data_IF_927216210250
#
_entry.id   IF_927216210250
#
_cell.length_a   1.000
_cell.length_b   1.000
_cell.length_c   1.000
_cell.angle_alpha   90.00
_cell.angle_beta   90.00
_cell.angle_gamma   90.00
#
_symmetry.space_group_name_H-M   'P 1'
#
loop_
_entity.id
_entity.type
_entity.pdbx_description
1 polymer ?
#
# COMPACT_ATOMS: atom_id res chain seq x y z
N UNK A 1 -7.20 12.48 -11.12
CA UNK A 1 -6.41 10.81 -11.29
C UNK A 1 -6.98 10.83 -12.55
N UNK A 2 -6.26 9.86 -13.34
CA UNK A 2 -7.08 8.93 -14.75
C UNK A 2 -7.06 7.76 -14.10
N UNK A 3 -7.00 7.17 -12.57
CA UNK A 3 -7.34 5.63 -12.37
C UNK A 3 -8.86 5.51 -12.28
N UNK A 4 -9.30 4.16 -12.34
CA UNK A 4 -10.73 3.95 -12.30
C UNK A 4 -11.17 3.90 -10.43
N UNK A 5 -12.47 3.51 -10.04
CA UNK A 5 -12.67 3.30 -8.88
C UNK A 5 -12.50 2.14 -8.11
N UNK A 6 -12.14 1.02 -7.58
CA UNK A 6 -12.08 -0.23 -7.23
C UNK A 6 -10.77 -0.64 -7.73
N UNK A 7 -9.59 0.41 -8.16
CA UNK A 7 -8.47 -0.16 -8.26
C UNK A 7 -7.64 -0.37 -7.42
N UNK A 8 -7.04 -1.48 -7.44
CA UNK A 8 -6.13 -1.96 -6.61
C UNK A 8 -4.35 -1.05 -6.62
N UNK A 9 -4.16 0.09 -5.55
CA UNK A 9 -2.55 0.89 -5.86
C UNK A 9 -1.95 0.08 -4.10
N UNK A 10 -0.89 0.69 -4.58
CA UNK A 10 0.19 0.11 -3.55
C UNK A 10 1.05 1.48 -4.00
N UNK A 11 2.32 2.12 -2.77
CA UNK A 11 3.28 3.00 -2.84
C UNK A 11 2.25 4.66 -2.86
N UNK A 12 1.59 4.45 -2.05
CA UNK A 12 0.78 6.07 -2.32
C UNK A 12 1.56 7.11 -1.60
N UNK A 13 1.59 8.54 -1.94
CA UNK A 13 1.70 9.54 -1.32
C UNK A 13 1.19 9.60 -0.87
N UNK A 14 1.22 10.18 0.36
CA UNK A 14 0.56 11.72 1.12
C UNK A 14 0.35 12.93 0.66
N UNK A 15 1.19 13.62 0.59
CA UNK A 15 1.67 14.56 0.14
C UNK A 15 2.08 15.04 -1.49
N UNK A 16 1.50 15.98 -2.27
CA UNK A 16 2.28 15.40 -3.71
C UNK A 16 3.56 15.81 -3.77
N UNK A 17 4.09 15.05 -4.26
CA UNK A 17 5.66 15.50 -4.24
C UNK A 17 7.26 14.83 -3.05
N UNK A 18 5.81 14.01 -2.09
CA UNK A 18 6.70 13.49 -1.41
C UNK A 18 7.02 11.95 -1.20
N UNK A 19 6.88 11.36 -2.54
CA UNK A 19 6.83 10.34 -2.80
C UNK A 19 5.90 9.11 -2.13
N UNK A 20 6.03 7.90 -2.39
CA UNK A 20 5.00 6.70 -1.81
C UNK A 20 5.47 6.56 -0.46
N UNK A 21 4.66 6.99 0.33
CA UNK A 21 4.57 6.84 2.00
C UNK A 21 3.96 5.54 2.57
N UNK A 22 2.70 5.05 1.98
CA UNK A 22 1.54 4.29 2.42
C UNK A 22 2.24 3.11 1.29
N UNK A 23 0.95 2.04 2.07
CA UNK A 23 1.27 0.55 1.57
C UNK A 23 2.54 0.06 0.25
N UNK A 24 3.76 0.01 1.19
CA UNK A 24 4.84 -0.63 0.90
C UNK A 24 5.36 -1.65 0.73
N UNK A 25 4.76 -2.32 2.03
CA UNK A 25 5.10 -2.98 2.77
C UNK A 25 5.12 -4.82 1.44
N UNK A 26 5.66 -5.89 1.54
CA UNK A 26 5.64 -7.17 0.79
C UNK A 26 4.24 -7.66 1.07
N UNK A 27 3.35 -7.69 -0.17
CA UNK A 27 2.45 -7.83 -0.39
C UNK A 27 0.80 -6.76 0.15
N UNK A 28 1.05 -5.78 0.27
CA UNK A 28 0.39 -4.88 1.08
C UNK A 28 -0.38 -4.43 -0.70
N UNK A 29 -1.86 -3.76 -0.41
CA UNK A 29 -2.55 -3.34 -1.25
C UNK A 29 -3.19 -2.68 -0.34
N UNK A 30 -3.57 -1.28 -1.29
CA UNK A 30 -4.81 -0.56 -1.06
C UNK A 30 -5.92 -0.61 -2.30
N UNK A 31 -6.90 0.21 -1.91
CA UNK A 31 -8.05 0.24 -2.83
C UNK A 31 -9.24 1.55 -3.04
N UNK A 32 -8.94 2.28 -4.29
CA UNK A 32 -9.83 3.54 -4.16
C UNK A 32 -11.04 3.16 -4.28
N UNK A 33 -11.52 3.88 -3.00
CA UNK A 33 -12.93 3.95 -2.65
C UNK A 33 -14.05 4.81 -3.45
N UNK A 34 -13.78 6.08 -3.04
CA UNK A 34 -14.58 7.24 -3.59
C UNK A 34 -13.51 8.50 -4.12
N UNK A 35 -14.12 8.95 -5.29
CA UNK A 35 -13.61 10.37 -5.64
C UNK A 35 -14.60 11.66 -5.62
N UNK A 36 -14.17 12.69 -4.53
CA UNK A 36 -15.00 13.83 -4.57
C UNK A 36 -14.08 14.52 -4.69
N UNK A 37 -14.69 15.56 -5.62
CA UNK A 37 -13.45 17.14 -5.74
C UNK A 37 -12.39 16.50 -6.31
N UNK A 38 -11.59 17.33 -5.36
CA UNK A 38 -9.90 17.25 -5.49
C UNK A 38 -9.39 15.59 -4.59
N UNK A 39 -10.72 15.16 -3.74
CA UNK A 39 -9.75 14.39 -2.94
C UNK A 39 -10.33 12.81 -3.60
N UNK A 40 -9.53 11.49 -3.11
CA UNK A 40 -9.76 10.19 -2.84
C UNK A 40 -9.80 9.52 -2.02
N UNK A 41 -10.55 8.37 -1.71
CA UNK A 41 -10.87 8.30 -0.89
C UNK A 41 -10.41 6.82 -0.89
N UNK A 42 -9.08 6.27 -0.37
CA UNK A 42 -8.67 5.18 0.26
C UNK A 42 -8.94 4.34 1.23
N UNK A 43 -8.94 3.16 0.92
CA UNK A 43 -8.84 1.79 2.04
C UNK A 43 -7.89 1.81 2.16
N UNK A 44 -6.85 1.73 2.95
CA UNK A 44 -5.80 0.78 3.49
C UNK A 44 -5.87 -0.48 4.13
N UNK A 45 -4.56 -1.07 3.93
CA UNK A 45 -4.46 -2.71 4.57
C UNK A 45 -4.75 -2.61 5.77
N UNK A 46 -4.59 -1.60 6.72
CA UNK A 46 -4.82 -1.39 8.08
C UNK A 46 -6.57 -1.59 8.31
N UNK A 47 -7.25 -1.61 7.25
CA UNK A 47 -8.63 -1.27 7.48
C UNK A 47 -9.41 0.25 7.50
N UNK A 48 -8.26 1.36 7.90
CA UNK A 48 -8.50 2.67 7.69
C UNK A 48 -8.79 2.97 6.49
N UNK A 49 -9.53 3.86 6.53
CA UNK A 49 -10.54 4.96 5.45
C UNK A 49 -9.42 6.26 5.49
N UNK A 50 -8.74 6.27 4.70
CA UNK A 50 -8.91 7.99 4.43
C UNK A 50 -8.38 8.70 3.11
N UNK A 51 -8.66 9.98 3.47
CA UNK A 51 -9.18 10.66 2.28
C UNK A 51 -7.79 11.46 1.80
N UNK A 52 -7.08 11.50 0.42
CA UNK A 52 -5.89 12.06 0.08
C UNK A 52 -5.98 12.62 -1.66
N UNK A 53 -4.92 13.58 -1.23
CA UNK A 53 -5.57 14.54 -2.58
C UNK A 53 -4.98 14.18 -3.87
N UNK A 54 -6.05 14.03 -5.53
CA UNK A 54 -6.07 13.37 -6.48
C UNK A 54 -4.41 13.75 -6.94
N UNK A 55 -4.23 15.06 -7.09
CA UNK A 55 -3.07 15.14 -7.31
C UNK A 55 -1.77 14.15 -6.61
N UNK A 56 -1.61 13.48 -5.72
CA UNK A 56 -0.96 12.76 -4.89
C UNK A 56 -0.88 11.49 -5.41
N UNK A 57 0.94 11.17 -6.06
CA UNK A 57 1.06 9.56 -7.17
C UNK A 57 0.91 8.88 -6.28
N UNK A 58 0.47 7.33 -7.08
CA UNK A 58 0.51 5.52 -6.45
C UNK A 58 0.78 4.81 -7.92
N UNK A 59 0.81 3.45 -7.64
CA UNK A 59 1.38 2.68 -8.27
C UNK A 59 -0.11 1.62 -8.83
N UNK A 60 -0.31 1.30 -9.72
CA UNK A 60 -1.26 0.43 -10.35
C UNK A 60 -1.00 -1.30 -9.72
N UNK A 61 -1.81 -1.84 -8.89
CA UNK A 61 -1.67 -2.57 -8.91
C UNK A 61 -0.91 -3.44 -6.87
N UNK A 62 -0.18 -4.71 -6.56
CA UNK A 62 0.11 -4.92 -5.31
C UNK A 62 1.44 -4.88 -5.19
N UNK A 63 2.22 -4.90 -3.78
CA UNK A 63 3.68 -5.35 -3.68
C UNK A 63 3.70 -6.89 -3.62
N UNK A 64 5.09 -6.94 -4.72
CA UNK A 64 5.71 -8.32 -4.62
C UNK A 64 5.63 -9.11 -2.78
N UNK A 65 5.74 -10.37 -3.36
CA UNK A 65 5.95 -11.27 -2.16
C UNK A 65 4.57 -11.07 -1.31
N UNK A 66 3.72 -12.05 -1.80
CA UNK A 66 1.94 -12.23 -1.35
C UNK A 66 2.17 -12.76 0.06
N UNK A 67 3.21 -14.35 -0.28
CA UNK A 67 3.18 -15.13 0.63
C UNK A 67 4.05 -14.85 1.57
N UNK A 68 4.73 -13.71 1.98
CA UNK A 68 5.82 -13.62 3.07
C UNK A 68 4.99 -13.89 4.36
N UNK A 69 3.63 -13.87 4.35
CA UNK A 69 2.86 -13.94 5.68
C UNK A 69 3.18 -15.55 6.08
N UNK A 70 2.99 -16.65 5.34
CA UNK A 70 2.82 -17.62 5.24
C UNK A 70 4.53 -18.21 4.95
N UNK A 71 5.62 -17.63 5.32
CA UNK A 71 6.85 -18.49 4.97
C UNK A 71 7.10 -18.61 6.68
N UNK A 72 7.82 -19.60 6.86
CA UNK A 72 7.82 -20.12 8.15
C UNK A 72 9.76 -20.27 8.31
N UNK A 73 10.36 -19.49 9.43
CA UNK A 73 11.63 -19.41 9.57
C UNK A 73 12.78 -20.56 9.64
N UNK A 74 11.76 -21.53 10.25
CA UNK A 74 12.34 -22.75 10.26
C UNK A 74 12.89 -23.45 11.77
N UNK A 75 13.84 -22.45 11.80
CA UNK A 75 15.32 -22.80 12.79
C UNK A 75 15.35 -21.44 13.45
N UNK A 76 15.60 -21.39 14.87
CA UNK A 76 15.99 -20.16 15.56
C UNK A 76 17.34 -19.09 15.22
N UNK A 77 18.23 -20.20 14.25
CA UNK A 77 19.16 -19.58 13.40
C UNK A 77 18.96 -18.35 12.41
N UNK A 78 17.84 -18.83 11.38
CA UNK A 78 17.12 -17.68 10.45
C UNK A 78 16.72 -16.01 11.20
N UNK A 79 16.07 -16.73 12.53
CA UNK A 79 15.90 -15.51 13.41
C UNK A 79 16.96 -14.61 13.16
N UNK A 80 18.18 -15.31 14.15
CA UNK A 80 19.58 -14.70 13.92
C UNK A 80 19.86 -13.85 12.85
N UNK A 81 19.71 -14.56 11.63
CA UNK A 81 20.36 -14.22 10.77
C UNK A 81 19.49 -12.24 10.46
N UNK A 82 18.39 -12.78 10.69
CA UNK A 82 17.46 -10.99 10.23
C UNK A 82 17.73 -9.98 11.44
N UNK A 83 18.84 -10.42 12.10
CA UNK A 83 18.66 -9.31 13.42
C UNK A 83 17.72 -9.38 14.14
N UNK A 84 16.99 -10.42 14.55
CA UNK A 84 16.01 -10.62 15.39
C UNK A 84 15.95 -11.56 16.69
#
# INVERSE_FOLDING_TARGET
TKMPLGTAVHNIEIVPGKGGQLARAAGAVAKIIAKEGRLATLRLPSGEVRSISQECLATVGRVGNIDINNEDLGKAGSKRWLGR
#
